data_IF_043028810662
#
_entry.id   IF_043028810662
#
_cell.length_a   1.000
_cell.length_b   1.000
_cell.length_c   1.000
_cell.angle_alpha   90.00
_cell.angle_beta   90.00
_cell.angle_gamma   90.00
#
_symmetry.space_group_name_H-M   'P 1'
#
loop_
_entity.id
_entity.type
_entity.pdbx_description
1 polymer ?
#
# COMPACT_ATOMS: atom_id res chain seq x y z
N UNK A 1 21.17 1.96 15.99
CA UNK A 1 21.57 0.71 14.84
C UNK A 1 20.09 0.27 14.91
N UNK A 2 19.35 0.54 13.90
CA UNK A 2 19.28 0.08 12.36
C UNK A 2 18.95 1.22 11.29
N UNK A 3 19.79 1.81 10.32
CA UNK A 3 19.19 2.79 9.58
C UNK A 3 18.62 1.77 8.37
N UNK A 4 17.72 0.92 8.78
CA UNK A 4 16.68 0.33 7.78
C UNK A 4 15.64 1.22 7.02
N UNK A 5 15.77 1.89 6.27
CA UNK A 5 15.00 2.54 5.11
C UNK A 5 13.44 1.74 5.73
N UNK A 6 13.20 1.56 6.05
CA UNK A 6 11.41 1.15 6.19
C UNK A 6 10.35 1.50 5.12
N UNK A 7 10.35 0.57 4.23
CA UNK A 7 9.77 1.01 3.48
C UNK A 7 7.69 1.13 3.55
N UNK A 8 7.05 2.33 3.59
CA UNK A 8 5.72 2.33 3.89
C UNK A 8 5.36 1.12 2.94
N UNK A 9 3.99 0.71 3.28
CA UNK A 9 2.71 -0.45 2.68
C UNK A 9 2.14 0.07 1.60
N UNK A 10 1.62 1.07 1.76
CA UNK A 10 1.45 2.42 0.68
C UNK A 10 2.02 2.67 -0.57
N UNK A 11 3.63 2.63 -0.64
CA UNK A 11 4.03 2.64 -1.36
C UNK A 11 4.46 1.18 -2.36
N UNK A 12 4.34 -0.36 -2.00
CA UNK A 12 3.75 -1.08 -2.66
C UNK A 12 2.43 -0.56 -4.19
N UNK A 13 1.26 0.22 -3.69
CA UNK A 13 0.12 0.38 -4.14
C UNK A 13 0.67 1.66 -5.31
N UNK A 14 1.33 2.55 -4.39
CA UNK A 14 1.76 4.02 -5.10
C UNK A 14 2.28 3.31 -6.55
N UNK A 15 3.66 2.75 -6.51
CA UNK A 15 4.52 2.14 -7.31
C UNK A 15 3.69 1.01 -8.60
N UNK A 16 2.49 0.29 -7.84
CA UNK A 16 1.98 -0.19 -8.81
C UNK A 16 0.95 0.76 -9.76
N UNK A 17 -0.04 1.70 -8.64
CA UNK A 17 -0.83 2.34 -9.58
C UNK A 17 0.25 3.05 -10.87
N UNK A 18 1.33 3.34 -10.53
CA UNK A 18 2.41 4.18 -11.70
C UNK A 18 2.60 2.86 -12.82
N UNK A 19 2.88 1.68 -12.44
CA UNK A 19 3.43 0.88 -13.16
C UNK A 19 2.39 0.27 -14.25
N UNK A 20 1.05 -0.09 -13.66
CA UNK A 20 -0.11 -0.47 -14.16
C UNK A 20 -0.40 -0.22 -16.23
N UNK A 21 0.11 0.63 -16.17
CA UNK A 21 -0.32 1.65 -17.76
C UNK A 21 0.53 0.64 -18.53
N UNK A 22 2.02 1.05 -18.01
CA UNK A 22 2.85 0.40 -18.75
C UNK A 22 3.26 -1.14 -18.83
N UNK A 23 2.79 -2.08 -17.76
CA UNK A 23 2.50 -3.25 -17.40
C UNK A 23 1.37 -3.47 -18.44
N UNK A 24 0.20 -2.97 -18.62
CA UNK A 24 -1.00 -3.57 -19.39
C UNK A 24 -0.32 -3.57 -20.94
N UNK A 25 0.37 -3.32 -21.11
CA UNK A 25 1.56 -3.26 -22.82
C UNK A 25 2.01 -4.74 -22.64
N UNK A 26 2.53 -4.79 -21.56
CA UNK A 26 3.72 -6.20 -21.57
C UNK A 26 2.70 -7.23 -20.89
N UNK A 27 1.54 -7.12 -20.96
CA UNK A 27 0.63 -8.16 -20.65
C UNK A 27 0.69 -8.90 -19.01
N UNK A 28 1.40 -7.92 -18.05
CA UNK A 28 1.60 -8.20 -16.81
C UNK A 28 0.81 -7.08 -15.79
N UNK A 29 -0.26 -6.92 -16.17
CA UNK A 29 -1.22 -6.49 -15.61
C UNK A 29 -1.99 -7.26 -14.48
N UNK A 30 -2.37 -8.44 -14.62
CA UNK A 30 -2.92 -9.36 -13.63
C UNK A 30 -1.85 -9.97 -12.66
N UNK A 31 -0.94 -9.94 -13.27
CA UNK A 31 0.35 -10.15 -12.05
C UNK A 31 0.59 -9.36 -11.37
N UNK A 32 0.41 -7.87 -11.62
CA UNK A 32 0.82 -6.87 -10.85
C UNK A 32 -0.58 -6.52 -9.67
N UNK A 33 -1.92 -6.59 -10.32
CA UNK A 33 -2.91 -6.89 -9.44
C UNK A 33 -2.82 -7.81 -8.33
N UNK A 34 -2.36 -8.75 -8.50
CA UNK A 34 -2.20 -9.91 -7.35
C UNK A 34 -1.25 -9.39 -6.58
N UNK A 35 0.32 -9.51 -7.17
CA UNK A 35 1.71 -9.26 -6.11
C UNK A 35 1.43 -8.08 -5.39
N UNK A 36 1.04 -7.03 -6.08
CA UNK A 36 0.76 -5.69 -4.98
C UNK A 36 0.33 -6.08 -4.00
N UNK A 37 -1.07 -6.55 -3.77
CA UNK A 37 -2.07 -6.60 -2.02
C UNK A 37 -1.52 -7.60 -1.89
N UNK A 38 -0.69 -8.43 -2.42
CA UNK A 38 0.06 -9.38 -2.02
C UNK A 38 1.45 -9.59 -0.69
N UNK A 39 2.13 -8.54 -1.66
CA UNK A 39 3.52 -8.07 -1.14
C UNK A 39 3.39 -7.04 -0.08
N UNK A 40 1.93 -6.22 -0.19
CA UNK A 40 2.13 -5.41 1.22
C UNK A 40 0.83 -5.86 2.32
N UNK A 41 0.45 -7.05 2.15
CA UNK A 41 -0.26 -7.70 2.89
C UNK A 41 1.13 -8.48 4.00
N UNK A 42 2.06 -8.96 3.26
CA UNK A 42 3.12 -9.58 3.92
C UNK A 42 3.77 -8.72 4.88
N UNK A 43 4.35 -7.29 4.41
CA UNK A 43 4.97 -6.56 4.55
C UNK A 43 4.54 -6.03 6.09
N UNK A 44 3.09 -5.81 6.70
CA UNK A 44 2.16 -5.76 7.66
C UNK A 44 2.94 -6.23 8.60
N UNK A 45 3.20 -7.63 8.94
CA UNK A 45 3.61 -8.60 9.65
C UNK A 45 5.05 -8.09 9.83
N UNK A 46 5.97 -7.35 9.24
CA UNK A 46 7.49 -6.79 9.47
C UNK A 46 7.52 -5.64 10.26
N UNK A 47 6.42 -5.01 9.86
CA UNK A 47 6.35 -3.14 10.53
C UNK A 47 6.76 -3.44 12.29
N UNK A 48 7.44 -2.00 12.40
CA UNK A 48 7.91 -2.00 13.63
C UNK A 48 6.81 -1.10 14.24
N UNK A 49 7.10 -0.98 15.45
CA UNK A 49 5.75 -0.12 15.98
C UNK A 49 5.87 1.51 15.95
N UNK A 50 6.94 2.10 15.41
CA UNK A 50 6.93 3.36 14.69
C UNK A 50 7.61 3.62 13.95
N UNK A 51 7.98 3.99 12.83
CA UNK A 51 8.84 4.56 11.54
C UNK A 51 8.75 5.76 11.26
N UNK A 52 9.32 6.68 10.56
CA UNK A 52 9.31 8.00 9.51
C UNK A 52 8.74 8.98 10.37
N UNK A 53 9.34 9.26 12.01
CA UNK A 53 9.54 10.29 12.63
C UNK A 53 10.25 11.43 12.35
N UNK A 54 9.43 12.80 12.10
CA UNK A 54 10.25 13.80 11.79
C UNK A 54 9.89 15.39 12.66
N UNK A 55 10.34 15.55 12.88
CA UNK A 55 10.08 17.53 13.39
C UNK A 55 9.75 18.61 12.15
N UNK A 56 8.66 19.13 12.53
CA UNK A 56 8.40 19.85 11.36
C UNK A 56 7.60 21.35 11.99
N UNK A 57 7.76 22.63 12.17
CA UNK A 57 7.50 23.62 12.58
C UNK A 57 7.10 23.60 14.14
N UNK A 58 7.86 22.73 14.48
CA UNK A 58 7.63 22.70 16.38
C UNK A 58 6.57 20.90 16.38
N UNK A 59 6.07 20.65 15.80
CA UNK A 59 4.84 19.72 15.78
C UNK A 59 6.26 18.02 15.64
N UNK A 60 6.43 16.82 16.14
CA UNK A 60 6.55 16.08 15.93
C UNK A 60 5.84 14.96 15.01
N UNK A 61 6.26 14.55 13.86
CA UNK A 61 5.01 14.27 13.10
C UNK A 61 5.08 12.41 12.71
N UNK A 62 4.28 11.32 13.06
CA UNK A 62 5.06 10.09 12.74
C UNK A 62 4.52 9.90 11.30
N UNK A 63 4.91 9.44 10.61
CA UNK A 63 4.62 8.70 9.25
C UNK A 63 4.00 7.61 9.03
N UNK A 64 4.69 6.66 9.98
CA UNK A 64 3.69 5.14 10.24
C UNK A 64 4.01 5.12 11.63
N UNK A 65 2.72 5.10 12.42
CA UNK A 65 2.21 4.80 13.58
C UNK A 65 1.78 3.89 13.96
N UNK A 66 2.08 2.45 14.00
CA UNK A 66 1.68 1.25 14.40
C UNK A 66 0.71 0.54 15.97
N UNK A 67 -0.21 1.34 15.88
CA UNK A 67 -0.89 0.62 17.15
C UNK A 67 -1.82 -0.86 16.82
N UNK A 68 -2.65 -1.48 17.76
CA UNK A 68 -3.65 -2.24 17.45
C UNK A 68 -4.97 -2.30 16.57
N UNK A 69 -5.03 -0.80 16.86
CA UNK A 69 -6.25 -0.83 16.25
C UNK A 69 -5.80 -0.52 14.87
N UNK A 70 -5.03 0.25 14.09
CA UNK A 70 -4.23 0.31 12.94
C UNK A 70 -3.77 -1.18 12.06
N UNK A 71 -3.58 -1.88 13.25
CA UNK A 71 -2.77 -3.07 12.41
C UNK A 71 -4.17 -3.96 12.10
N UNK A 72 -4.93 -4.17 12.79
CA UNK A 72 -6.27 -4.45 12.03
C UNK A 72 -6.81 -3.97 10.71
N UNK A 73 -6.84 -2.23 10.72
CA UNK A 73 -7.54 -2.03 9.96
C UNK A 73 -6.08 -1.44 8.40
N UNK A 74 -4.95 -2.43 8.48
CA UNK A 74 -4.28 -2.14 7.62
C UNK A 74 -4.72 -3.99 7.06
N UNK A 75 -4.69 -4.98 7.67
CA UNK A 75 -5.07 -6.18 7.40
C UNK A 75 -6.49 -6.22 6.24
N UNK A 76 -7.63 -5.44 6.95
CA UNK A 76 -8.96 -5.41 6.27
C UNK A 76 -8.80 -4.23 5.03
N UNK A 77 -7.73 -3.28 4.58
CA UNK A 77 -7.42 -2.67 3.77
C UNK A 77 -7.20 -3.25 2.67
N UNK A 78 -6.05 -4.27 3.29
CA UNK A 78 -4.82 -5.70 2.01
C UNK A 78 -5.97 -6.45 1.27
N UNK A 79 -6.71 -6.99 2.42
CA UNK A 79 -7.73 -8.07 2.57
C UNK A 79 -8.74 -7.73 1.37
N UNK A 80 -9.10 -6.82 1.26
CA UNK A 80 -10.41 -5.60 0.78
C UNK A 80 -9.38 -5.50 -0.66
N UNK A 81 -8.12 -4.78 -0.76
CA UNK A 81 -7.49 -4.72 -2.31
C UNK A 81 -7.24 -5.89 -3.21
N UNK A 82 -6.81 -6.95 -2.38
CA UNK A 82 -6.44 -8.26 -2.42
C UNK A 82 -7.93 -9.12 -3.49
N UNK A 83 -8.80 -9.05 -2.80
CA UNK A 83 -10.16 -9.39 -3.20
C UNK A 83 -11.08 -8.62 -3.90
N UNK A 84 -10.73 -7.41 -4.32
CA UNK A 84 -10.92 -6.24 -5.45
C UNK A 84 -10.56 -6.50 -6.75
N UNK A 85 -9.19 -6.94 -6.20
CA UNK A 85 -7.87 -7.27 -7.62
C UNK A 85 -8.39 -8.29 -8.42
N UNK A 86 -9.03 -9.47 -7.67
CA UNK A 86 -9.14 -10.54 -7.62
C UNK A 86 -10.37 -10.29 -8.75
N UNK A 87 -11.42 -9.98 -8.62
CA UNK A 87 -12.74 -9.75 -8.97
C UNK A 87 -12.18 -8.59 -9.98
N UNK A 88 -11.57 -7.45 -10.16
CA UNK A 88 -11.26 -7.06 -11.32
C UNK A 88 -10.19 -7.71 -12.39
N UNK A 89 -9.55 -8.65 -12.54
CA UNK A 89 -8.98 -9.38 -13.26
C UNK A 89 -9.54 -9.38 -15.03
N UNK A 90 -10.98 -9.28 -14.41
CA UNK A 90 -12.11 -9.20 -15.87
C UNK A 90 -11.72 -7.56 -16.57
N UNK A 91 -11.12 -6.52 -16.05
CA UNK A 91 -11.57 -5.33 -16.67
C UNK A 91 -10.08 -5.16 -17.24
N UNK A 92 -10.43 -4.89 -18.00
CA UNK A 92 -9.10 -4.55 -18.63
C UNK A 92 -8.62 -2.96 -18.70
N UNK A 93 -9.14 -2.24 -18.25
CA UNK A 93 -8.76 -0.79 -18.56
C UNK A 93 -8.23 -0.32 -17.63
N UNK A 94 -6.81 0.06 -17.24
CA UNK A 94 -5.52 0.21 -16.43
C UNK A 94 -5.84 1.09 -15.41
N UNK A 95 -6.79 2.46 -16.09
CA UNK A 95 -7.23 3.76 -15.26
C UNK A 95 -8.16 3.27 -14.46
N UNK A 96 -9.20 2.05 -14.19
CA UNK A 96 -10.05 1.68 -12.59
C UNK A 96 -8.97 0.79 -12.40
N UNK A 97 -7.60 0.61 -12.39
CA UNK A 97 -6.79 -0.42 -11.64
C UNK A 97 -5.87 0.45 -10.97
N UNK A 98 -5.28 1.35 -11.75
CA UNK A 98 -4.83 3.16 -11.39
C UNK A 98 -5.44 3.59 -10.13
N UNK A 99 -6.84 3.94 -10.24
CA UNK A 99 -7.47 4.70 -9.21
C UNK A 99 -7.55 3.37 -7.74
N UNK A 100 -8.07 2.41 -8.21
CA UNK A 100 -8.44 1.23 -6.96
C UNK A 100 -6.63 1.55 -6.03
N UNK A 101 -5.59 1.27 -7.01
CA UNK A 101 -4.09 0.75 -6.08
C UNK A 101 -3.85 2.55 -5.35
N UNK A 102 -3.95 3.66 -6.08
CA UNK A 102 -4.23 5.45 -5.37
C UNK A 102 -5.11 4.98 -4.41
N UNK A 103 -6.90 4.54 -4.11
CA UNK A 103 -7.43 4.23 -3.23
C UNK A 103 -7.12 3.48 -1.98
N UNK A 104 -6.00 2.73 -2.45
CA UNK A 104 -6.08 1.67 -1.28
C UNK A 104 -4.82 2.41 -0.59
N UNK A 105 -3.87 2.97 -1.74
CA UNK A 105 -2.73 3.49 -0.90
C UNK A 105 -2.92 4.93 0.16
N UNK A 106 -3.77 5.44 -0.43
CA UNK A 106 -4.32 6.80 0.52
C UNK A 106 -5.12 6.04 1.62
N UNK A 107 -6.02 4.92 1.94
CA UNK A 107 -6.04 4.59 3.30
C UNK A 107 -5.19 4.14 3.83
N UNK A 108 -4.22 3.50 3.66
CA UNK A 108 -3.17 2.64 4.10
C UNK A 108 -2.31 3.72 4.50
N UNK A 109 -2.24 4.71 4.10
CA UNK A 109 -1.43 5.94 4.30
C UNK A 109 -1.93 6.51 5.75
N UNK A 110 -3.38 7.02 5.89
CA UNK A 110 -4.28 7.55 6.71
C UNK A 110 -4.26 6.84 7.74
N UNK A 111 -4.71 5.36 7.87
CA UNK A 111 -4.55 4.68 8.64
C UNK A 111 -2.88 4.61 9.48
N UNK A 112 -1.67 4.95 9.11
CA UNK A 112 -0.57 5.12 9.23
C UNK A 112 -0.06 6.29 10.00
N UNK A 113 -0.62 7.52 9.42
CA UNK A 113 -0.51 9.01 10.11
C UNK A 113 -0.72 9.05 11.17
N UNK A 114 -0.03 9.70 12.45
CA UNK A 114 -0.03 9.64 13.78
C UNK A 114 1.08 10.61 14.38
#
# INVERSE_FOLDING_TARGET
>A
MSNTIFMHPATYFLIGAVLLPFANRLKLQKVLLLVVPLLAFYQIHHLPASFGVCHFMGFELTFGRVDKLTYVFLHVFTLMALIGSIYGLHVKESGQHMAAFLYVAGSLGTTLAG
#
